data_IF_849782386608
#
_entry.id   IF_849782386608
#
_cell.length_a   1.000
_cell.length_b   1.000
_cell.length_c   1.000
_cell.angle_alpha   90.00
_cell.angle_beta   90.00
_cell.angle_gamma   90.00
#
_symmetry.space_group_name_H-M   'P 1'
#
loop_
_entity.id
_entity.type
_entity.pdbx_description
1 polymer ?
#
# COMPACT_ATOMS: atom_id res chain seq x y z
N UNK A 1 55.95 36.79 18.02
CA UNK A 1 54.46 35.43 17.91
C UNK A 1 53.08 36.27 19.09
N UNK A 2 52.40 37.11 18.02
CA UNK A 2 51.36 37.59 18.79
C UNK A 2 50.39 37.91 17.98
N UNK A 3 49.76 37.06 16.91
CA UNK A 3 49.00 36.52 15.60
C UNK A 3 47.97 36.85 15.69
N UNK A 4 47.03 36.87 16.62
CA UNK A 4 46.01 37.19 17.19
C UNK A 4 44.94 38.54 18.15
N UNK A 5 44.73 39.42 17.68
CA UNK A 5 43.87 41.27 18.66
C UNK A 5 43.17 40.23 19.68
N UNK A 6 43.63 40.52 20.96
CA UNK A 6 43.29 40.48 22.36
C UNK A 6 41.90 41.24 22.13
N UNK A 7 41.01 40.94 21.50
CA UNK A 7 39.53 41.58 21.63
C UNK A 7 39.12 41.07 23.19
N UNK A 8 38.48 41.91 24.27
CA UNK A 8 38.02 41.38 25.08
C UNK A 8 36.52 40.81 24.46
N UNK A 9 35.96 41.10 23.64
CA UNK A 9 34.65 40.23 23.37
C UNK A 9 35.10 38.78 23.26
N UNK A 10 35.99 38.20 23.17
CA UNK A 10 36.73 36.90 22.59
C UNK A 10 36.23 36.07 24.46
N UNK A 11 36.24 37.12 25.53
CA UNK A 11 36.33 36.30 26.84
C UNK A 11 34.56 36.25 27.29
N UNK A 12 33.84 36.66 26.28
CA UNK A 12 32.12 36.88 26.68
C UNK A 12 31.52 35.73 26.18
N UNK A 13 32.58 34.51 25.28
CA UNK A 13 31.81 33.28 24.30
C UNK A 13 31.18 32.34 25.53
N UNK A 14 31.61 32.24 26.75
CA UNK A 14 30.81 31.54 27.66
C UNK A 14 29.77 31.83 28.42
N UNK A 15 29.59 33.64 28.34
CA UNK A 15 28.86 34.40 29.02
C UNK A 15 27.16 34.37 27.95
N UNK A 16 27.13 34.29 26.90
CA UNK A 16 26.35 34.13 25.92
C UNK A 16 25.26 32.67 25.95
N UNK A 17 26.22 31.44 26.23
CA UNK A 17 25.75 30.26 26.42
C UNK A 17 25.27 30.41 27.82
N UNK A 18 25.90 30.25 28.54
CA UNK A 18 25.50 30.64 30.57
C UNK A 18 23.96 31.50 30.78
N UNK A 19 24.07 32.60 29.86
CA UNK A 19 22.86 33.11 29.86
C UNK A 19 21.42 32.31 29.47
N UNK A 20 21.82 31.54 28.13
CA UNK A 20 20.93 30.71 27.33
C UNK A 20 20.69 29.42 28.34
N UNK A 21 21.84 29.01 29.18
CA UNK A 21 21.46 27.99 30.11
C UNK A 21 20.55 28.07 31.01
N UNK A 22 21.18 29.26 32.04
CA UNK A 22 20.35 30.05 32.85
C UNK A 22 18.46 30.25 32.83
N UNK A 23 18.33 30.78 31.32
CA UNK A 23 17.11 30.96 31.15
C UNK A 23 16.26 30.03 31.49
N UNK A 24 16.76 28.68 30.08
CA UNK A 24 16.23 27.29 30.05
C UNK A 24 16.15 26.72 31.24
N UNK A 25 17.02 26.69 32.50
CA UNK A 25 16.89 26.22 33.69
C UNK A 25 15.81 26.83 34.46
N UNK A 26 15.63 28.10 34.64
CA UNK A 26 14.69 29.22 35.18
C UNK A 26 13.02 28.45 34.49
N UNK A 27 13.08 28.46 33.38
CA UNK A 27 12.05 27.84 32.15
C UNK A 27 11.63 26.39 32.74
N UNK A 28 12.23 26.01 32.57
CA UNK A 28 12.31 24.28 32.98
C UNK A 28 12.10 24.17 34.44
N UNK A 29 11.99 24.88 35.51
CA UNK A 29 11.47 24.54 36.92
C UNK A 29 9.87 24.70 37.14
N UNK A 30 9.80 25.78 36.25
CA UNK A 30 8.24 26.36 36.10
C UNK A 30 7.66 24.78 35.50
N UNK A 31 7.75 24.64 34.58
CA UNK A 31 6.78 23.44 33.57
C UNK A 31 7.53 22.21 34.06
N UNK A 32 6.10 21.52 33.86
CA UNK A 32 6.55 20.38 33.99
C UNK A 32 7.39 19.29 33.02
N UNK A 33 7.94 18.33 33.48
CA UNK A 33 9.29 17.41 32.83
C UNK A 33 8.29 16.75 31.36
N UNK A 34 9.15 17.23 30.21
CA UNK A 34 8.31 16.25 29.34
C UNK A 34 8.26 14.64 29.46
N UNK A 35 8.81 14.06 29.89
CA UNK A 35 8.83 12.61 30.42
C UNK A 35 8.09 11.86 30.68
N UNK A 36 7.55 11.13 30.01
CA UNK A 36 6.44 10.55 30.06
C UNK A 36 6.82 9.07 31.39
N UNK A 37 5.89 8.84 32.66
CA UNK A 37 6.69 7.78 33.11
C UNK A 37 6.06 6.29 32.65
N UNK A 38 7.31 5.96 32.31
CA UNK A 38 7.14 4.44 31.08
C UNK A 38 7.35 3.69 32.21
N UNK A 39 6.85 2.33 32.75
CA UNK A 39 5.86 1.43 31.83
C UNK A 39 3.98 2.24 32.08
N UNK A 40 4.31 2.70 33.19
CA UNK A 40 2.69 2.96 33.75
C UNK A 40 2.28 4.28 33.48
N UNK A 41 2.52 4.78 32.64
CA UNK A 41 2.24 5.66 31.29
C UNK A 41 2.49 5.62 30.11
N UNK A 42 1.76 5.36 28.81
CA UNK A 42 2.54 5.08 27.50
C UNK A 42 1.78 6.50 26.18
N UNK A 43 3.21 6.47 25.37
CA UNK A 43 2.88 7.60 24.63
C UNK A 43 1.49 6.97 23.74
N UNK A 44 0.51 7.81 23.74
CA UNK A 44 -0.48 7.98 22.37
C UNK A 44 0.14 7.57 21.08
N UNK A 45 0.06 6.52 20.50
CA UNK A 45 0.18 6.01 19.36
C UNK A 45 -0.82 5.97 18.44
N UNK A 46 -1.00 6.33 17.09
CA UNK A 46 -2.12 6.56 16.40
C UNK A 46 -2.02 4.88 15.60
N UNK A 47 -3.49 4.80 15.36
CA UNK A 47 -4.04 3.59 14.67
C UNK A 47 -3.58 3.02 13.51
N UNK A 48 -3.10 3.92 12.83
CA UNK A 48 -2.35 3.83 11.62
C UNK A 48 -0.85 3.27 11.15
N UNK A 49 -0.50 3.37 12.73
CA UNK A 49 1.39 3.14 12.90
C UNK A 49 1.58 1.93 12.69
N UNK A 50 2.69 1.69 12.27
CA UNK A 50 3.82 0.47 11.14
C UNK A 50 3.97 0.02 12.46
N UNK A 51 3.43 -1.06 13.45
CA UNK A 51 4.09 -1.82 14.63
C UNK A 51 4.17 -3.43 13.92
N UNK A 52 3.67 -4.03 14.98
CA UNK A 52 3.86 -5.44 14.90
C UNK A 52 2.43 -5.87 13.30
N UNK A 53 3.14 -6.89 12.46
CA UNK A 53 1.89 -7.41 11.63
C UNK A 53 0.95 -8.21 12.46
N UNK A 54 -0.44 -7.72 11.90
CA UNK A 54 -2.08 -8.63 12.48
C UNK A 54 -2.05 -9.23 11.07
N UNK A 55 -3.07 -10.38 11.67
CA UNK A 55 -3.64 -11.42 10.98
C UNK A 55 -5.19 -11.90 11.14
N UNK A 56 -5.56 -11.41 10.15
CA UNK A 56 -7.25 -11.75 10.58
C UNK A 56 -6.96 -13.00 9.79
N UNK A 57 -7.35 -14.22 10.58
CA UNK A 57 -7.22 -15.47 10.37
C UNK A 57 -8.75 -15.86 9.28
N UNK A 58 -10.06 -14.77 9.58
CA UNK A 58 -11.66 -15.12 9.19
C UNK A 58 -10.79 -14.99 8.06
N UNK A 59 -10.44 -14.00 7.04
CA UNK A 59 -10.05 -13.25 5.76
C UNK A 59 -8.89 -14.07 5.32
N UNK A 60 -8.12 -14.69 5.62
CA UNK A 60 -6.76 -15.15 5.32
C UNK A 60 -7.45 -16.10 4.27
N UNK A 61 -6.30 -16.24 2.44
CA UNK A 61 -6.86 -17.47 2.17
C UNK A 61 -5.66 -18.37 1.60
N UNK A 62 -4.65 -17.96 2.13
CA UNK A 62 -3.18 -18.50 2.00
C UNK A 62 -2.69 -18.26 0.55
N UNK A 63 -3.49 -17.12 -0.09
CA UNK A 63 -2.77 -16.70 -1.54
C UNK A 63 -0.93 -16.72 -1.99
N UNK A 64 -0.56 -16.03 -0.84
CA UNK A 64 1.16 -15.91 -0.75
C UNK A 64 1.32 -14.81 -1.01
N UNK A 65 0.98 -14.07 -1.52
CA UNK A 65 0.98 -12.67 -2.19
C UNK A 65 2.06 -11.65 -1.17
N UNK A 66 1.32 -11.52 -0.06
CA UNK A 66 2.45 -11.35 1.38
C UNK A 66 3.53 -11.97 1.51
N UNK A 67 4.09 -12.88 0.95
CA UNK A 67 5.32 -13.55 1.14
C UNK A 67 6.14 -13.29 -0.07
N UNK A 68 5.38 -13.10 -1.48
CA UNK A 68 6.10 -12.65 -2.57
C UNK A 68 6.74 -10.82 -2.45
N UNK A 69 5.32 -10.05 -2.00
CA UNK A 69 5.71 -8.87 -1.44
C UNK A 69 6.82 -8.09 -0.78
N UNK A 70 7.35 -8.90 0.17
CA UNK A 70 8.14 -8.61 1.34
C UNK A 70 9.69 -8.93 0.51
N UNK A 71 9.89 -7.12 1.08
CA UNK A 71 11.43 -7.07 0.01
C UNK A 71 12.36 -7.50 1.11
N UNK A 72 11.92 -7.93 2.12
CA UNK A 72 13.61 -9.27 3.35
C UNK A 72 13.08 -10.35 3.58
N UNK A 73 11.68 -10.88 2.16
CA UNK A 73 11.77 -12.12 2.47
C UNK A 73 11.81 -12.52 3.93
N UNK A 74 10.80 -11.79 4.97
CA UNK A 74 10.51 -12.31 6.37
C UNK A 74 9.46 -12.92 6.30
N UNK A 75 8.61 -12.99 5.45
CA UNK A 75 7.39 -14.05 5.54
C UNK A 75 7.12 -15.10 4.57
N UNK A 76 6.97 -16.08 5.77
CA UNK A 76 7.22 -17.29 4.65
C UNK A 76 5.64 -17.97 4.72
N UNK A 77 4.94 -19.02 3.71
CA UNK A 77 3.97 -19.80 4.24
C UNK A 77 3.94 -20.80 5.16
N UNK A 78 3.29 -21.03 5.39
CA UNK A 78 3.78 -22.54 6.73
C UNK A 78 1.96 -22.60 6.47
N UNK A 79 1.87 -24.25 6.64
CA UNK A 79 0.55 -25.36 6.97
C UNK A 79 0.56 -25.30 7.97
N UNK A 80 -1.17 -24.46 8.47
CA UNK A 80 -1.28 -24.29 9.75
C UNK A 80 -2.37 -24.94 10.46
N UNK A 81 -3.18 -25.87 11.28
CA UNK A 81 -4.10 -26.52 11.30
C UNK A 81 -5.38 -25.02 12.04
N UNK A 82 -6.27 -25.36 11.67
CA UNK A 82 -7.22 -24.42 11.83
C UNK A 82 -8.10 -24.42 12.27
N UNK A 83 -9.41 -24.04 13.07
CA UNK A 83 -10.11 -24.56 13.98
C UNK A 83 -11.08 -25.45 13.71
N UNK A 84 -11.32 -25.81 12.62
CA UNK A 84 -12.21 -27.01 12.55
C UNK A 84 -11.18 -28.33 11.61
N UNK A 85 -9.90 -28.21 12.07
CA UNK A 85 -8.99 -29.86 12.16
C UNK A 85 -8.68 -29.28 10.35
N UNK A 86 -9.21 -28.64 9.72
CA UNK A 86 -8.58 -28.92 8.53
C UNK A 86 -7.14 -28.09 8.35
N UNK A 87 -6.17 -28.64 7.51
CA UNK A 87 -4.77 -27.44 7.25
C UNK A 87 -4.52 -26.80 6.01
N UNK A 88 -4.57 -25.32 6.88
CA UNK A 88 -4.91 -23.90 5.83
C UNK A 88 -3.29 -24.14 6.11
N UNK A 89 -2.95 -22.73 4.19
CA UNK A 89 -1.87 -22.42 4.40
C UNK A 89 -2.06 -20.98 4.98
N UNK A 90 -0.84 -20.58 5.72
CA UNK A 90 -0.94 -19.13 6.50
C UNK A 90 0.72 -18.62 6.51
N UNK A 91 0.41 -17.26 6.77
CA UNK A 91 2.23 -16.59 7.14
C UNK A 91 2.07 -16.68 8.12
N UNK A 92 3.75 -17.11 8.19
CA UNK A 92 4.56 -16.97 9.64
C UNK A 92 5.58 -15.82 9.14
N UNK A 93 6.11 -14.90 10.12
CA UNK A 93 6.68 -13.88 10.00
C UNK A 93 7.94 -13.62 10.64
N UNK A 94 8.89 -13.60 10.47
CA UNK A 94 10.26 -13.47 11.47
C UNK A 94 10.47 -11.72 11.49
N UNK A 95 10.12 -11.29 12.64
CA UNK A 95 10.10 -9.74 13.38
C UNK A 95 12.08 -9.83 13.09
N UNK A 96 13.06 -10.05 13.64
CA UNK A 96 13.85 -10.09 13.30
C UNK A 96 14.75 -9.86 12.05
N UNK A 97 13.58 -10.46 11.04
CA UNK A 97 13.96 -9.68 9.97
C UNK A 97 12.82 -8.58 9.19
N UNK A 98 11.93 -8.37 9.77
CA UNK A 98 10.68 -7.32 9.36
C UNK A 98 11.42 -5.71 9.37
N UNK A 99 11.03 -5.38 8.18
CA UNK A 99 11.29 -3.87 7.91
C UNK A 99 10.11 -3.00 8.66
N UNK A 100 9.15 -3.88 8.98
CA UNK A 100 7.72 -3.00 9.38
C UNK A 100 7.69 -1.89 8.50
N UNK A 101 7.67 -2.34 7.10
CA UNK A 101 7.16 -1.60 5.65
C UNK A 101 5.35 -1.26 5.63
N UNK A 102 5.03 -2.14 5.69
CA UNK A 102 3.33 -2.36 5.71
C UNK A 102 3.29 -3.07 4.43
N UNK A 103 3.96 -3.18 3.55
CA UNK A 103 3.37 -4.02 1.93
C UNK A 103 2.65 -5.17 2.31
N UNK A 104 2.89 -5.95 3.44
CA UNK A 104 2.25 -7.41 3.53
C UNK A 104 1.02 -6.87 3.79
N UNK A 105 0.34 -5.99 4.14
CA UNK A 105 -1.02 -4.89 4.69
C UNK A 105 -1.58 -4.79 3.20
N UNK A 106 -0.90 -3.60 2.35
CA UNK A 106 -1.19 -3.32 1.32
C UNK A 106 -1.64 -4.00 0.02
N UNK A 107 -0.88 -5.16 -0.55
CA UNK A 107 -0.96 -5.91 -1.05
C UNK A 107 -1.75 -7.23 -0.73
N UNK A 108 -2.21 -6.75 0.41
CA UNK A 108 -3.30 -8.30 0.52
C UNK A 108 -4.71 -8.09 -0.24
N UNK A 109 -5.23 -9.28 -1.16
CA UNK A 109 -6.43 -9.00 -1.69
C UNK A 109 -7.68 -8.99 -1.14
N UNK A 110 -7.41 -9.68 0.13
CA UNK A 110 -8.73 -9.82 1.15
C UNK A 110 -8.59 -9.28 2.51
N UNK A 111 -7.75 -8.36 2.46
CA UNK A 111 -7.34 -7.27 3.56
C UNK A 111 -7.31 -8.22 4.83
N UNK A 112 -6.93 -9.36 4.84
CA UNK A 112 -6.57 -10.19 6.12
C UNK A 112 -5.12 -9.91 6.86
N UNK A 113 -3.75 -9.49 6.20
CA UNK A 113 -2.80 -8.71 6.89
C UNK A 113 -2.98 -7.18 7.50
N UNK A 114 -2.81 -6.68 8.39
CA UNK A 114 -2.56 -5.28 9.10
C UNK A 114 -1.39 -4.87 9.39
N UNK A 115 -1.55 -3.83 9.78
CA UNK A 115 -0.01 -3.27 10.74
C UNK A 115 -0.80 -2.91 11.72
N UNK A 116 -0.59 -3.22 13.04
CA UNK A 116 -0.70 -2.78 14.44
C UNK A 116 0.16 -1.65 15.30
N UNK A 117 -0.51 -0.68 15.77
CA UNK A 117 0.19 -0.10 16.68
C UNK A 117 0.88 -0.59 17.58
N UNK A 118 1.43 -1.72 18.44
CA UNK A 118 1.49 -2.61 19.25
C UNK A 118 3.37 -2.78 18.43
N UNK A 119 4.24 -2.02 19.10
CA UNK A 119 5.46 -1.32 19.41
C UNK A 119 6.39 -2.59 20.08
N UNK A 120 5.80 -2.78 21.18
CA UNK A 120 6.82 -3.84 22.23
C UNK A 120 6.66 -5.01 21.99
N UNK A 121 7.46 -5.18 21.15
CA UNK A 121 7.99 -6.96 20.70
C UNK A 121 9.28 -7.35 20.79
N UNK A 122 9.68 -7.04 22.33
CA UNK A 122 11.29 -7.56 22.50
C UNK A 122 10.55 -8.76 22.83
N UNK A 123 11.50 -9.83 22.26
CA UNK A 123 11.72 -11.24 22.65
C UNK A 123 12.96 -11.45 23.46
N UNK A 124 12.97 -12.50 24.10
CA UNK A 124 14.83 -13.19 24.87
C UNK A 124 15.50 -13.91 24.36
N UNK A 125 14.60 -14.66 22.87
CA UNK A 125 15.65 -15.42 22.13
C UNK A 125 15.13 -15.14 20.72
N UNK A 126 16.02 -15.56 19.62
CA UNK A 126 16.21 -15.32 18.85
C UNK A 126 14.55 -16.33 17.22
N UNK A 127 14.66 -17.62 18.29
CA UNK A 127 13.59 -18.14 17.32
C UNK A 127 11.82 -17.22 17.97
N UNK A 128 12.19 -16.82 19.08
CA UNK A 128 10.63 -16.19 19.45
C UNK A 128 10.36 -15.23 18.60
N UNK A 129 11.30 -14.65 18.20
CA UNK A 129 10.91 -13.64 17.46
C UNK A 129 10.22 -13.83 16.01
N UNK A 130 10.27 -15.54 15.37
CA UNK A 130 9.62 -15.92 14.21
C UNK A 130 8.21 -15.90 15.09
N UNK A 131 6.82 -15.20 14.68
CA UNK A 131 6.09 -15.38 14.79
C UNK A 131 4.91 -16.00 13.77
N UNK A 132 4.99 -17.73 14.38
CA UNK A 132 4.02 -18.29 13.87
C UNK A 132 2.47 -17.76 13.22
N UNK A 133 1.84 -18.17 12.42
CA UNK A 133 0.59 -17.95 12.32
C UNK A 133 -0.44 -17.59 13.03
N UNK A 134 -0.81 -18.63 14.52
CA UNK A 134 -1.36 -18.54 15.52
C UNK A 134 -1.20 -17.15 16.48
N UNK A 135 0.19 -16.67 16.49
CA UNK A 135 0.77 -15.58 17.48
C UNK A 135 1.00 -14.52 16.66
N UNK A 136 0.28 -14.29 15.28
CA UNK A 136 0.43 -13.44 14.06
C UNK A 136 -1.33 -13.06 14.31
N UNK A 137 -2.08 -13.91 14.99
CA UNK A 137 -3.57 -13.46 15.08
C UNK A 137 -3.59 -12.46 15.86
N UNK A 138 -4.76 -11.90 15.07
CA UNK A 138 -5.27 -10.36 15.65
C UNK A 138 -6.92 -10.02 15.07
N UNK A 139 -7.12 -10.47 16.15
CA UNK A 139 -8.93 -10.05 15.71
C UNK A 139 -9.66 -8.78 15.52
N UNK A 140 -8.93 -7.64 16.71
CA UNK A 140 -9.13 -6.81 16.84
C UNK A 140 -8.49 -5.38 15.88
N UNK A 141 -8.71 -5.71 14.26
CA UNK A 141 -8.70 -4.82 13.16
C UNK A 141 -9.44 -3.89 13.32
N UNK A 142 -9.13 -2.49 13.51
CA UNK A 142 -10.32 -1.21 13.35
C UNK A 142 -9.94 -1.23 11.69
N UNK A 143 -10.73 -0.48 11.13
CA UNK A 143 -10.32 0.00 9.86
C UNK A 143 -9.26 0.95 9.54
N UNK A 144 -9.15 1.68 10.46
CA UNK A 144 -7.98 2.65 10.41
C UNK A 144 -6.21 2.17 10.15
N UNK A 145 -6.28 0.47 10.75
CA UNK A 145 -5.14 0.01 10.73
C UNK A 145 -5.21 -0.68 9.42
N UNK A 146 -6.18 -1.04 8.95
CA UNK A 146 -6.67 -1.84 6.79
C UNK A 146 -5.95 -0.45 6.08
N UNK A 147 -4.74 -0.55 5.57
CA UNK A 147 -4.28 -0.11 4.82
C UNK A 147 -4.89 -0.39 3.56
N UNK A 148 -5.93 0.38 3.14
CA UNK A 148 -6.42 0.89 1.11
C UNK A 148 -5.45 1.39 0.56
N UNK A 149 -5.16 0.45 -0.47
CA UNK A 149 -4.79 1.27 -1.79
C UNK A 149 -6.01 1.90 -2.25
N UNK A 150 -6.31 2.78 -2.40
CA UNK A 150 -7.19 3.40 -2.96
C UNK A 150 -6.44 4.71 -4.10
N UNK A 151 -6.85 4.42 -5.47
CA UNK A 151 -6.37 5.45 -6.39
C UNK A 151 -7.49 6.25 -6.96
N UNK A 152 -7.40 6.79 -7.22
CA UNK A 152 -8.43 8.08 -8.26
C UNK A 152 -7.87 7.76 -9.41
N UNK A 153 -8.99 7.55 -10.36
CA UNK A 153 -8.97 6.97 -11.73
C UNK A 153 -8.75 8.04 -12.62
N UNK A 154 -7.89 8.06 -13.72
CA UNK A 154 -7.96 9.24 -14.56
C UNK A 154 -9.32 9.89 -15.42
N UNK A 155 -10.29 8.89 -15.27
CA UNK A 155 -11.90 9.39 -16.09
C UNK A 155 -12.68 10.63 -14.57
N UNK A 156 -12.25 9.93 -13.28
CA UNK A 156 -12.69 11.17 -11.78
C UNK A 156 -11.84 12.35 -12.22
N UNK A 157 -10.48 12.55 -12.57
CA UNK A 157 -9.85 13.62 -12.86
C UNK A 157 -10.25 14.03 -14.02
N UNK A 158 -11.03 13.98 -14.66
CA UNK A 158 -11.19 14.51 -15.83
C UNK A 158 -12.50 15.06 -16.07
N UNK A 159 -13.41 14.62 -15.11
CA UNK A 159 -15.04 14.98 -14.24
C UNK A 159 -14.56 15.89 -13.51
N UNK A 160 -13.42 16.34 -12.96
CA UNK A 160 -13.41 17.11 -12.14
C UNK A 160 -13.64 16.80 -10.58
N UNK A 161 -13.79 15.71 -9.96
CA UNK A 161 -13.63 14.97 -8.78
C UNK A 161 -12.41 14.27 -8.94
N UNK A 162 -11.36 14.68 -8.08
CA UNK A 162 -9.99 14.52 -7.90
C UNK A 162 -9.68 13.60 -6.64
N UNK A 163 -10.35 13.72 -6.11
CA UNK A 163 -10.95 13.36 -4.87
C UNK A 163 -11.20 12.02 -4.53
N UNK A 164 -11.99 11.69 -5.23
CA UNK A 164 -12.97 10.28 -5.80
C UNK A 164 -11.47 9.34 -5.54
N UNK A 165 -11.79 8.09 -4.73
CA UNK A 165 -11.25 7.32 -4.23
C UNK A 165 -11.63 5.92 -4.62
N UNK A 166 -11.46 4.86 -5.35
CA UNK A 166 -11.57 3.58 -5.81
C UNK A 166 -10.50 2.64 -5.59
N UNK A 167 -11.04 1.38 -5.27
CA UNK A 167 -10.30 0.43 -4.70
C UNK A 167 -9.40 0.03 -5.68
N UNK A 168 -7.97 -0.45 -5.87
CA UNK A 168 -7.26 -1.15 -6.92
C UNK A 168 -7.79 -2.02 -8.58
N UNK A 169 -8.82 -2.78 -7.42
CA UNK A 169 -9.35 -3.90 -8.65
C UNK A 169 -10.90 -2.92 -9.13
N UNK A 170 -11.42 -2.11 -8.94
CA UNK A 170 -12.26 -1.48 -9.50
C UNK A 170 -12.00 -0.30 -10.25
N UNK A 171 -11.26 -1.04 -11.72
CA UNK A 171 -10.63 -0.28 -12.70
C UNK A 171 -11.54 -0.23 -14.00
N UNK A 172 -11.70 1.13 -14.27
CA UNK A 172 -12.39 1.54 -15.45
C UNK A 172 -12.26 0.45 -16.65
N UNK A 173 -12.83 0.11 -17.91
CA UNK A 173 -12.74 -0.96 -18.48
C UNK A 173 -13.09 -0.36 -19.99
N UNK A 174 -12.47 -0.45 -20.88
CA UNK A 174 -12.92 -0.22 -22.44
C UNK A 174 -14.18 -1.21 -22.91
N UNK A 175 -15.38 -1.09 -23.11
CA UNK A 175 -16.47 -1.33 -23.61
C UNK A 175 -16.54 -1.12 -25.36
N UNK A 176 -17.09 -2.07 -25.69
CA UNK A 176 -17.12 -2.43 -27.41
C UNK A 176 -18.48 -1.63 -27.72
N UNK A 177 -18.64 -0.49 -28.56
CA UNK A 177 -19.87 -0.47 -28.99
C UNK A 177 -20.16 -0.97 -30.65
N UNK A 178 -20.28 -2.55 -30.51
CA UNK A 178 -20.41 -3.30 -31.90
C UNK A 178 -20.87 -2.73 -33.47
N UNK A 179 -21.93 -1.78 -33.05
CA UNK A 179 -22.66 -1.04 -34.32
C UNK A 179 -21.56 -0.11 -35.19
N UNK A 180 -20.33 0.68 -33.92
CA UNK A 180 -19.46 1.61 -34.92
C UNK A 180 -18.25 1.15 -35.25
N UNK A 181 -18.05 -0.60 -35.02
CA UNK A 181 -16.83 -1.03 -34.81
C UNK A 181 -16.38 -1.62 -36.17
N UNK A 182 -15.47 -1.06 -36.88
CA UNK A 182 -14.85 -0.54 -37.98
C UNK A 182 -13.94 -1.85 -38.43
N UNK A 183 -13.32 -2.73 -37.48
CA UNK A 183 -12.63 -3.90 -37.56
C UNK A 183 -10.77 -3.97 -38.06
N UNK A 184 -10.87 -1.85 -37.47
CA UNK A 184 -9.47 -1.34 -37.99
C UNK A 184 -8.28 -1.72 -37.61
N UNK A 185 -8.13 -2.89 -36.27
CA UNK A 185 -7.22 -3.15 -35.53
C UNK A 185 -5.93 -2.15 -34.85
N UNK A 186 -6.73 -0.78 -35.07
CA UNK A 186 -6.06 0.16 -34.48
C UNK A 186 -5.90 0.10 -32.73
N UNK A 187 -6.97 -0.14 -32.14
CA UNK A 187 -7.14 -0.51 -30.31
C UNK A 187 -5.66 -1.10 -30.40
N UNK A 188 -5.45 -2.47 -30.61
CA UNK A 188 -4.42 -3.29 -30.66
C UNK A 188 -3.34 -2.59 -30.84
N UNK A 189 -3.10 -2.32 -31.72
CA UNK A 189 -1.72 -1.55 -31.96
C UNK A 189 -1.34 -0.74 -30.68
N UNK A 190 -2.14 0.25 -30.61
CA UNK A 190 -1.73 1.53 -29.72
C UNK A 190 -1.58 0.62 -28.39
N UNK A 191 -2.33 -0.52 -27.96
CA UNK A 191 -2.23 -0.92 -26.45
C UNK A 191 -1.23 -1.15 -25.96
N UNK A 192 -0.48 -0.13 -25.11
CA UNK A 192 1.00 -0.12 -24.68
C UNK A 192 1.01 -1.43 -23.67
N UNK A 193 0.11 -2.21 -23.11
CA UNK A 193 0.33 -4.01 -22.66
C UNK A 193 -0.41 -4.73 -23.39
N UNK A 194 -0.81 -4.76 -24.29
CA UNK A 194 -1.50 -5.66 -25.39
C UNK A 194 -2.17 -6.37 -24.57
N UNK A 195 -3.57 -5.78 -24.03
CA UNK A 195 -4.49 -6.54 -23.17
C UNK A 195 -5.30 -6.55 -24.49
N UNK A 196 -5.73 -5.60 -25.41
CA UNK A 196 -6.72 -6.02 -26.69
C UNK A 196 -6.40 -7.17 -27.34
N UNK A 197 -7.08 -8.20 -28.31
CA UNK A 197 -6.66 -8.81 -29.06
C UNK A 197 -8.11 -8.91 -29.74
N UNK A 198 -7.54 -8.67 -31.14
CA UNK A 198 -8.75 -8.42 -32.13
C UNK A 198 -8.98 -10.10 -32.82
N UNK A 199 -9.78 -10.71 -32.59
CA UNK A 199 -10.96 -12.05 -32.48
C UNK A 199 -12.35 -11.93 -33.55
N UNK A 200 -12.17 -12.97 -34.64
CA UNK A 200 -13.44 -13.26 -35.60
C UNK A 200 -14.54 -13.39 -34.80
N UNK A 201 -15.84 -12.80 -34.65
CA UNK A 201 -16.88 -13.05 -34.34
C UNK A 201 -18.21 -13.32 -35.83
N UNK A 202 -17.57 -13.24 -36.86
CA UNK A 202 -18.21 -13.68 -37.73
C UNK A 202 -17.94 -13.19 -38.79
N UNK A 203 -18.31 -13.49 -40.23
CA UNK A 203 -18.75 -12.84 -41.81
C UNK A 203 -19.60 -11.80 -42.12
N UNK A 204 -18.88 -10.90 -42.58
CA UNK A 204 -20.20 -10.07 -43.61
C UNK A 204 -20.87 -10.97 -44.29
N UNK A 205 -22.23 -10.02 -44.78
CA UNK A 205 -22.42 -10.34 -46.40
C UNK A 205 -21.69 -10.73 -47.46
N UNK A 206 -20.44 -10.05 -47.34
CA UNK A 206 -19.67 -10.23 -48.46
C UNK A 206 -18.41 -11.04 -48.00
N UNK A 207 -18.98 -12.23 -47.26
CA UNK A 207 -17.74 -12.53 -47.02
C UNK A 207 -16.58 -12.39 -46.23
N UNK A 208 -16.16 -11.34 -45.73
CA UNK A 208 -15.28 -11.04 -44.98
C UNK A 208 -15.03 -11.09 -43.58
N UNK A 209 -14.31 -11.48 -42.69
CA UNK A 209 -14.62 -11.50 -41.70
C UNK A 209 -14.39 -10.36 -40.57
N UNK A 210 -15.70 -10.52 -39.48
CA UNK A 210 -15.59 -9.29 -38.52
C UNK A 210 -14.67 -9.52 -37.66
N UNK A 211 -14.01 -8.55 -37.41
CA UNK A 211 -12.94 -8.81 -36.19
C UNK A 211 -13.38 -7.60 -34.75
N UNK A 212 -13.92 -8.62 -33.84
CA UNK A 212 -13.77 -7.31 -32.61
C UNK A 212 -12.82 -7.76 -31.62
N UNK A 213 -12.16 -6.28 -30.65
CA UNK A 213 -11.70 -6.34 -29.71
C UNK A 213 -12.07 -7.20 -28.70
N UNK A 214 -11.38 -8.39 -28.23
CA UNK A 214 -11.73 -8.93 -26.90
C UNK A 214 -10.46 -8.57 -26.13
N UNK A 215 -10.82 -7.82 -24.78
CA UNK A 215 -10.01 -7.26 -23.73
C UNK A 215 -9.99 -7.83 -22.65
N UNK A 216 -8.47 -7.94 -22.12
CA UNK A 216 -8.08 -9.28 -21.13
C UNK A 216 -8.08 -7.64 -19.69
N UNK A 217 -9.40 -8.15 -18.84
CA UNK A 217 -9.37 -7.66 -17.76
C UNK A 217 -8.62 -7.35 -16.44
N UNK A 218 -7.52 -8.53 -16.80
CA UNK A 218 -6.47 -8.45 -15.65
C UNK A 218 -5.02 -7.46 -16.15
N UNK A 219 -5.06 -7.34 -17.79
CA UNK A 219 -3.66 -6.64 -18.07
C UNK A 219 -3.99 -5.51 -18.37
N UNK A 220 -5.39 -5.08 -18.72
CA UNK A 220 -5.48 -3.44 -19.24
C UNK A 220 -5.14 -2.43 -17.76
N UNK A 221 -4.41 -1.86 -17.77
CA UNK A 221 -4.27 -0.88 -17.10
C UNK A 221 -4.76 0.59 -17.00
N UNK A 222 -6.13 0.43 -17.91
CA UNK A 222 -7.39 1.87 -18.08
C UNK A 222 -6.40 2.94 -18.42
N UNK A 223 -5.82 3.07 -19.48
CA UNK A 223 -4.50 4.27 -19.95
C UNK A 223 -5.58 4.93 -21.10
N UNK A 224 -7.05 4.59 -21.45
CA UNK A 224 -7.93 5.35 -21.87
C UNK A 224 -7.42 5.27 -23.70
N UNK A 225 -5.78 5.24 -23.93
CA UNK A 225 -5.08 5.26 -25.44
C UNK A 225 -6.35 4.56 -26.65
N UNK A 226 -7.13 3.32 -25.69
CA UNK A 226 -7.73 2.72 -27.18
C UNK A 226 -9.22 3.43 -27.67
N UNK A 227 -9.30 3.93 -26.51
CA UNK A 227 -10.79 4.87 -26.80
C UNK A 227 -9.82 6.12 -27.53
N UNK A 228 -9.31 7.30 -27.11
CA UNK A 228 -8.86 8.29 -27.57
C UNK A 228 -8.63 8.08 -29.17
N UNK A 229 -7.62 7.19 -30.07
CA UNK A 229 -6.95 6.66 -30.66
C UNK A 229 -7.94 6.23 -32.04
N UNK A 230 -9.58 6.11 -31.58
CA UNK A 230 -10.31 4.96 -32.15
C UNK A 230 -11.00 6.07 -33.29
N UNK A 231 -11.28 5.82 -34.67
CA UNK A 231 -11.41 6.70 -35.59
C UNK A 231 -13.01 6.95 -35.38
N UNK A 232 -13.56 6.17 -35.00
CA UNK A 232 -15.36 5.92 -35.01
C UNK A 232 -15.85 5.99 -34.04
N UNK A 233 -14.94 6.41 -32.66
CA UNK A 233 -15.80 6.47 -31.28
C UNK A 233 -16.55 4.97 -30.74
N UNK A 234 -15.99 3.80 -30.98
CA UNK A 234 -16.54 2.83 -30.96
C UNK A 234 -16.05 2.09 -29.63
N UNK A 235 -15.35 2.37 -28.66
CA UNK A 235 -15.05 2.24 -27.85
C UNK A 235 -14.89 3.23 -26.72
N UNK A 236 -15.76 2.94 -25.70
CA UNK A 236 -16.11 3.91 -24.33
C UNK A 236 -15.51 3.10 -23.40
N UNK A 237 -14.94 3.99 -22.47
CA UNK A 237 -14.76 3.46 -20.90
C UNK A 237 -16.12 2.98 -19.78
N UNK A 238 -16.59 2.22 -19.51
CA UNK A 238 -17.66 1.78 -18.58
C UNK A 238 -16.08 2.11 -17.17
N UNK A 239 -17.38 3.41 -16.86
CA UNK A 239 -16.81 3.45 -15.18
C UNK A 239 -17.24 2.52 -14.19
N UNK A 240 -16.45 2.09 -13.29
CA UNK A 240 -16.82 1.94 -11.76
C UNK A 240 -17.41 2.43 -11.08
N UNK A 241 -19.05 2.56 -10.95
CA UNK A 241 -19.82 3.70 -10.19
C UNK A 241 -19.33 3.21 -8.52
#
# INVERSE_FOLDING_TARGET
MKKYPQNPARSLWIMKPLKVVFKLFFKNIVHRPVCIMYPYEKMWVPDNYRGRPGLDFNKCVGCGMCERMCPTSAILIVDAPDDNGVIVKRPQVNLGRCAFCGYCAEYCPTDAMTVTPEVELAEYTREDLIYGPRRLAYAKTNDMMKVRNEVTLISDIKKGNPERRIDAFKIDRPILDSKKCISCKKCEKVCPVAAIKMVEHGVNEKGRPILWPEIDGIKCISCQNCVDDCPKDALHMSEVL
#
